data_IF_804946052731
#
_entry.id   IF_804946052731
#
_cell.length_a   1.000
_cell.length_b   1.000
_cell.length_c   1.000
_cell.angle_alpha   90.00
_cell.angle_beta   90.00
_cell.angle_gamma   90.00
#
_symmetry.space_group_name_H-M   'P 1'
#
loop_
_entity.id
_entity.type
_entity.pdbx_description
1 polymer ?
#
# COMPACT_ATOMS: atom_id res chain seq x y z
N UNK A 1 0.28 -10.96 -5.83
CA UNK A 1 -1.01 -10.73 -6.22
C UNK A 1 -1.43 -9.42 -7.05
N UNK A 2 -1.54 -9.44 -8.28
CA UNK A 2 -1.89 -7.88 -8.82
C UNK A 2 -3.30 -7.40 -8.32
N UNK A 3 -2.90 -6.66 -7.60
CA UNK A 3 -3.95 -5.37 -7.48
C UNK A 3 -4.68 -4.73 -8.79
N UNK A 4 -5.89 -5.65 -8.55
CA UNK A 4 -6.38 -5.21 -9.78
C UNK A 4 -6.64 -3.71 -9.70
N UNK A 5 -6.36 -2.71 -10.49
CA UNK A 5 -6.75 -1.23 -10.52
C UNK A 5 -7.92 -0.67 -10.07
N UNK A 6 -9.07 0.15 -9.42
CA UNK A 6 -10.14 0.26 -9.28
C UNK A 6 -10.82 0.75 -10.62
N UNK A 7 -9.74 1.21 -11.44
CA UNK A 7 -10.46 1.81 -12.93
C UNK A 7 -10.87 0.70 -13.84
N UNK A 8 -10.03 -0.83 -13.51
CA UNK A 8 -10.88 -1.85 -14.39
C UNK A 8 -12.25 -2.26 -13.96
N UNK A 9 -12.35 -2.20 -12.62
CA UNK A 9 -13.76 -2.81 -11.65
C UNK A 9 -14.67 -1.84 -11.47
N UNK A 10 -14.56 -0.83 -12.10
CA UNK A 10 -15.53 0.60 -11.95
C UNK A 10 -15.91 0.64 -13.54
N UNK A 11 -14.65 0.39 -14.77
CA UNK A 11 -15.51 -0.10 -15.86
C UNK A 11 -16.11 -1.14 -16.27
N UNK A 12 -16.10 -2.35 -15.10
CA UNK A 12 -16.66 -3.62 -15.62
C UNK A 12 -17.97 -3.99 -14.65
N UNK A 13 -17.98 -2.17 -13.92
CA UNK A 13 -19.44 -2.74 -13.40
C UNK A 13 -19.47 -3.65 -12.06
N UNK A 14 -18.39 -3.98 -11.47
CA UNK A 14 -18.02 -4.94 -10.61
C UNK A 14 -18.93 -4.26 -9.07
N UNK A 15 -19.72 -5.71 -8.48
CA UNK A 15 -20.21 -5.11 -7.43
C UNK A 15 -19.02 -4.87 -6.31
N UNK A 16 -17.62 -5.26 -6.29
CA UNK A 16 -16.91 -4.79 -5.52
C UNK A 16 -16.10 -3.70 -5.78
N UNK A 17 -16.76 -2.97 -6.36
CA UNK A 17 -16.77 -1.42 -6.46
C UNK A 17 -16.96 -1.18 -5.35
N UNK A 18 -16.29 0.13 -4.64
CA UNK A 18 -17.05 0.59 -3.31
C UNK A 18 -18.06 1.40 -3.98
N UNK A 19 -19.29 1.55 -3.15
CA UNK A 19 -20.38 2.10 -3.66
C UNK A 19 -20.12 4.03 -3.21
N UNK A 20 -18.88 4.01 -2.55
CA UNK A 20 -18.09 5.90 -2.28
C UNK A 20 -17.07 5.75 -2.69
N UNK A 21 -16.78 5.41 -3.58
CA UNK A 21 -15.29 5.04 -4.40
C UNK A 21 -15.35 6.60 -5.01
N UNK A 22 -14.08 7.51 -4.61
CA UNK A 22 -14.15 8.75 -5.15
C UNK A 22 -12.88 8.72 -5.51
N UNK A 23 -12.37 9.36 -6.65
CA UNK A 23 -10.67 9.72 -6.88
C UNK A 23 -9.85 9.85 -5.85
N UNK A 24 -10.74 11.61 -5.44
CA UNK A 24 -9.99 12.09 -4.40
C UNK A 24 -9.66 11.27 -3.05
N UNK A 25 -10.60 10.00 -2.91
CA UNK A 25 -10.35 9.14 -1.68
C UNK A 25 -9.35 8.38 -1.83
N UNK A 26 -9.14 7.65 -3.03
CA UNK A 26 -8.09 6.80 -3.61
C UNK A 26 -7.26 7.64 -3.63
N UNK A 27 -6.45 9.04 -3.99
CA UNK A 27 -5.47 9.50 -3.52
C UNK A 27 -5.14 9.43 -2.34
N UNK A 28 -5.91 10.17 -1.42
CA UNK A 28 -5.72 10.25 0.55
C UNK A 28 -5.17 8.91 0.62
N UNK A 29 -5.94 7.90 0.37
CA UNK A 29 -5.57 6.62 0.94
C UNK A 29 -4.13 6.28 0.54
N UNK A 30 -3.89 6.08 -0.84
CA UNK A 30 -2.63 6.49 -1.43
C UNK A 30 -1.44 6.87 -0.58
N UNK A 31 -1.93 8.72 -0.28
CA UNK A 31 -0.66 9.41 0.49
C UNK A 31 -0.62 9.24 1.52
N UNK A 32 -1.96 8.36 2.14
CA UNK A 32 -1.38 7.80 3.63
C UNK A 32 -0.97 6.79 3.91
N UNK A 33 -0.86 6.08 2.91
CA UNK A 33 0.10 4.65 2.47
C UNK A 33 1.51 4.84 2.15
N UNK A 34 1.51 6.01 1.59
CA UNK A 34 2.94 6.59 1.31
C UNK A 34 4.04 6.90 2.78
N UNK A 35 3.09 7.70 3.36
CA UNK A 35 3.43 8.22 4.51
C UNK A 35 3.54 7.30 5.69
N UNK A 36 2.33 6.34 5.71
CA UNK A 36 3.15 4.94 6.82
C UNK A 36 4.26 4.49 6.43
N UNK A 37 4.27 3.93 5.20
CA UNK A 37 5.47 3.08 4.93
C UNK A 37 6.63 4.37 5.47
N UNK A 38 6.74 5.46 4.75
CA UNK A 38 8.09 6.13 5.30
C UNK A 38 8.36 5.62 6.53
N UNK A 39 7.23 6.16 7.60
CA UNK A 39 7.61 6.10 8.86
C UNK A 39 8.00 4.63 9.98
N UNK A 40 7.50 3.69 8.59
CA UNK A 40 8.00 2.27 9.71
C UNK A 40 9.55 2.03 8.97
N UNK A 41 9.52 2.99 7.39
CA UNK A 41 11.34 2.48 7.38
C UNK A 41 11.80 2.89 8.19
N UNK A 42 11.67 4.20 8.24
CA UNK A 42 12.39 5.07 9.39
C UNK A 42 12.94 4.10 10.99
N UNK A 43 11.54 3.52 11.50
CA UNK A 43 11.52 3.41 12.91
C UNK A 43 12.31 1.88 12.67
N UNK A 44 11.64 1.06 11.65
CA UNK A 44 12.67 -0.63 11.40
C UNK A 44 13.65 -0.17 11.09
N UNK A 45 14.07 0.60 10.24
CA UNK A 45 15.66 0.67 9.22
C UNK A 45 16.49 0.25 10.52
N UNK A 46 15.83 0.64 11.45
CA UNK A 46 17.26 0.32 12.82
C UNK A 46 17.51 -1.37 12.89
N UNK A 47 16.56 -1.89 12.67
CA UNK A 47 16.59 -3.69 13.19
C UNK A 47 17.29 -4.20 12.15
N UNK A 48 17.96 -4.91 12.57
CA UNK A 48 18.46 -5.94 11.70
C UNK A 48 17.88 -7.10 10.78
N UNK A 49 16.97 -7.15 11.30
CA UNK A 49 15.83 -8.06 10.57
C UNK A 49 15.27 -7.40 9.56
N UNK A 50 14.50 -6.42 9.87
CA UNK A 50 13.86 -5.09 8.78
C UNK A 50 15.20 -4.98 7.20
N UNK A 51 16.80 -4.35 8.08
CA UNK A 51 17.76 -4.29 6.83
C UNK A 51 17.40 -5.74 6.34
N UNK A 52 18.14 -6.60 6.59
CA UNK A 52 18.15 -8.26 5.60
C UNK A 52 17.03 -8.18 4.72
N UNK A 53 15.73 -7.87 5.38
CA UNK A 53 14.71 -7.99 4.30
C UNK A 53 15.01 -7.07 3.19
N UNK A 54 15.16 -5.71 3.26
CA UNK A 54 15.04 -4.98 2.34
C UNK A 54 16.35 -5.06 1.59
N UNK A 55 17.45 -5.38 1.81
CA UNK A 55 19.02 -6.07 1.23
C UNK A 55 18.48 -6.92 0.49
N UNK A 56 17.36 -8.07 0.48
CA UNK A 56 16.98 -8.95 -0.50
C UNK A 56 16.13 -8.90 -1.48
N UNK A 57 14.89 -7.66 -1.09
CA UNK A 57 14.02 -6.77 -1.93
C UNK A 57 14.62 -5.14 -1.99
N UNK A 58 15.14 -4.83 -2.86
CA UNK A 58 15.18 -3.48 -2.88
C UNK A 58 14.00 -2.60 -2.90
N UNK A 59 12.52 -3.71 -3.89
CA UNK A 59 11.01 -2.73 -3.38
C UNK A 59 10.66 -3.15 -2.22
N UNK A 60 11.49 -3.65 -0.98
CA UNK A 60 10.60 -4.13 0.07
C UNK A 60 10.15 -2.89 0.58
N UNK A 61 10.28 -1.88 0.73
CA UNK A 61 9.64 -0.83 1.61
C UNK A 61 8.49 0.21 0.70
N UNK A 62 8.58 -0.22 -0.59
CA UNK A 62 7.86 0.38 -1.84
C UNK A 62 6.53 -1.04 -1.51
N UNK A 63 6.74 -1.96 -1.39
CA UNK A 63 5.69 -3.10 -1.08
C UNK A 63 5.23 -3.09 0.28
N UNK A 64 5.88 -2.85 1.36
CA UNK A 64 5.89 -2.43 2.72
C UNK A 64 4.27 -1.98 3.04
N UNK A 65 3.38 -2.91 3.80
CA UNK A 65 2.47 -2.53 4.19
C UNK A 65 2.06 -3.47 6.04
N UNK A 66 1.74 -2.44 6.85
CA UNK A 66 2.19 -2.95 8.32
C UNK A 66 0.94 -3.70 8.48
N UNK A 67 0.01 -4.32 7.50
CA UNK A 67 -1.10 -5.71 7.56
C UNK A 67 -2.24 -4.86 7.69
N UNK A 68 -3.46 -4.48 6.84
CA UNK A 68 -4.71 -3.87 7.28
C UNK A 68 -4.74 -3.99 8.90
N UNK A 69 -4.73 -2.89 9.71
CA UNK A 69 -5.57 -2.19 10.84
C UNK A 69 -7.14 -2.59 10.13
N UNK A 70 -7.56 -3.34 11.00
CA UNK A 70 -9.13 -3.40 10.64
C UNK A 70 -9.56 -2.75 11.57
#
# INVERSE_FOLDING_TARGET
>A
MTSVPISTLIAERDPLTPPDWNEEKERQAQEQRKQVRQRCAEEYSSSPLWQARAERDPEYWNKFSPGRIR
#
